data_IF_147947049424
#
_entry.id   IF_147947049424
#
_cell.length_a   1.000
_cell.length_b   1.000
_cell.length_c   1.000
_cell.angle_alpha   90.00
_cell.angle_beta   90.00
_cell.angle_gamma   90.00
#
_symmetry.space_group_name_H-M   'P 1'
#
loop_
_entity.id
_entity.type
_entity.pdbx_description
1 polymer ?
#
# COMPACT_ATOMS: atom_id res chain seq x y z
N UNK A 1 -41.38 -1.15 -39.12
CA UNK A 1 -40.92 -1.31 -37.98
C UNK A 1 -39.74 -2.69 -38.20
N UNK A 2 -39.05 -2.78 -38.66
CA UNK A 2 -37.74 -4.19 -38.47
C UNK A 2 -36.34 -3.53 -38.74
N UNK A 3 -36.11 -2.23 -38.95
CA UNK A 3 -35.15 -1.57 -39.18
C UNK A 3 -34.70 -0.87 -37.86
N UNK A 4 -35.68 -0.87 -36.96
CA UNK A 4 -35.58 -0.23 -35.22
C UNK A 4 -35.31 -1.05 -33.99
N UNK A 5 -35.31 -2.04 -34.81
CA UNK A 5 -34.65 -3.82 -34.03
C UNK A 5 -33.70 -3.95 -34.00
N UNK A 6 -33.06 -3.81 -35.31
CA UNK A 6 -31.42 -4.54 -35.79
C UNK A 6 -30.42 -3.00 -35.09
N UNK A 7 -31.17 -1.68 -34.94
CA UNK A 7 -30.35 -0.79 -34.49
C UNK A 7 -30.19 -0.78 -33.07
N UNK A 8 -31.05 -1.75 -32.49
CA UNK A 8 -31.30 -1.99 -30.71
C UNK A 8 -30.28 -3.14 -30.70
N UNK A 9 -30.04 -3.77 -31.62
CA UNK A 9 -29.22 -5.03 -31.16
C UNK A 9 -28.16 -4.56 -31.47
N UNK A 10 -27.50 -3.49 -32.54
CA UNK A 10 -26.56 -3.37 -32.56
C UNK A 10 -25.94 -2.56 -31.85
N UNK A 11 -26.96 -1.61 -30.76
CA UNK A 11 -26.16 -0.95 -29.67
C UNK A 11 -26.36 -1.75 -28.01
N UNK A 12 -26.72 -2.67 -28.00
CA UNK A 12 -26.47 -3.80 -27.26
C UNK A 12 -25.26 -4.67 -27.19
N UNK A 13 -24.77 -4.79 -28.56
CA UNK A 13 -23.56 -5.02 -28.58
C UNK A 13 -22.30 -4.80 -28.26
N UNK A 14 -22.59 -3.57 -28.81
CA UNK A 14 -21.44 -2.32 -28.94
C UNK A 14 -21.14 -2.22 -26.94
N UNK A 15 -22.01 -2.68 -26.02
CA UNK A 15 -21.65 -2.36 -24.45
C UNK A 15 -21.34 -3.50 -23.86
N UNK A 16 -21.16 -4.40 -24.22
CA UNK A 16 -20.50 -5.60 -23.82
C UNK A 16 -19.03 -6.12 -24.00
N UNK A 17 -17.92 -5.24 -24.07
CA UNK A 17 -16.81 -4.96 -24.09
C UNK A 17 -16.12 -4.35 -23.06
N UNK A 18 -16.92 -4.33 -22.15
CA UNK A 18 -15.72 -3.40 -21.38
C UNK A 18 -15.76 -4.35 -19.97
N UNK A 19 -15.60 -5.91 -20.40
CA UNK A 19 -15.05 -6.62 -18.94
C UNK A 19 -14.31 -7.87 -19.70
N UNK A 20 -13.26 -7.91 -19.03
CA UNK A 20 -11.54 -8.83 -19.34
C UNK A 20 -10.29 -8.68 -20.30
N UNK A 21 -9.80 -7.98 -19.37
CA UNK A 21 -8.25 -8.06 -19.71
C UNK A 21 -7.61 -6.99 -19.38
N UNK A 22 -7.08 -7.20 -18.30
CA UNK A 22 -5.49 -7.71 -18.10
C UNK A 22 -5.03 -8.41 -16.75
N UNK A 23 -5.48 -8.52 -15.90
CA UNK A 23 -4.74 -9.47 -14.86
C UNK A 23 -3.04 -9.94 -15.61
N UNK A 24 -1.80 -8.90 -15.64
CA UNK A 24 -0.73 -9.32 -16.12
C UNK A 24 0.30 -7.81 -16.40
N UNK A 25 1.12 -8.24 -15.34
CA UNK A 25 2.22 -7.42 -14.85
C UNK A 25 3.30 -6.79 -16.91
N UNK A 26 2.84 -6.35 -17.46
CA UNK A 26 3.64 -5.94 -18.41
C UNK A 26 3.36 -4.24 -18.90
N UNK A 27 4.23 -3.15 -17.92
CA UNK A 27 4.63 -2.39 -18.39
C UNK A 27 3.85 -1.32 -19.66
N UNK A 28 2.99 -0.40 -19.14
CA UNK A 28 2.94 0.84 -19.75
C UNK A 28 3.72 1.72 -18.77
N UNK A 29 4.84 1.72 -18.90
CA UNK A 29 6.10 2.87 -18.64
C UNK A 29 5.78 3.92 -18.84
N UNK A 30 5.16 4.39 -19.97
CA UNK A 30 5.11 5.36 -20.75
C UNK A 30 3.97 6.12 -20.85
N UNK A 31 3.02 5.69 -19.53
CA UNK A 31 1.77 6.16 -19.45
C UNK A 31 1.91 6.56 -18.15
N UNK A 32 2.76 6.42 -17.17
CA UNK A 32 2.65 6.79 -15.66
C UNK A 32 3.18 7.99 -15.82
N UNK A 33 2.79 9.32 -14.99
CA UNK A 33 3.12 10.49 -15.02
C UNK A 33 4.68 11.00 -13.90
N UNK A 34 5.51 10.29 -13.52
CA UNK A 34 6.47 10.57 -13.36
C UNK A 34 7.13 9.79 -12.95
N UNK A 35 8.27 9.97 -13.39
CA UNK A 35 10.05 8.71 -13.35
C UNK A 35 11.03 9.24 -12.72
N UNK A 36 11.38 8.04 -12.11
CA UNK A 36 12.61 8.81 -10.86
C UNK A 36 13.63 7.82 -11.31
N UNK A 37 15.15 8.32 -11.87
CA UNK A 37 16.18 7.43 -11.62
C UNK A 37 17.00 7.35 -10.56
N UNK A 38 16.82 5.85 -9.84
CA UNK A 38 17.83 5.74 -8.62
C UNK A 38 19.79 5.80 -9.26
N UNK A 39 20.20 6.20 -8.77
CA UNK A 39 22.10 5.94 -8.97
C UNK A 39 22.62 5.65 -7.30
N UNK A 40 23.75 4.51 -7.47
CA UNK A 40 24.34 4.48 -6.25
C UNK A 40 26.11 4.83 -6.63
N UNK A 41 26.76 4.95 -5.28
CA UNK A 41 28.07 5.22 -5.60
C UNK A 41 28.77 4.06 -4.56
N UNK A 42 29.44 3.51 -4.37
CA UNK A 42 30.22 3.00 -3.49
C UNK A 42 31.09 4.18 -2.68
N UNK A 43 31.04 3.10 -0.99
CA UNK A 43 31.86 4.40 -0.23
C UNK A 43 33.34 4.19 -0.86
N UNK A 44 33.61 4.98 -0.62
CA UNK A 44 35.17 5.53 -0.81
C UNK A 44 35.38 5.64 -2.48
N UNK A 45 34.52 5.16 -3.46
CA UNK A 45 34.47 5.27 -5.03
C UNK A 45 33.84 6.63 -5.66
N UNK A 46 34.69 7.05 -6.25
CA UNK A 46 34.08 8.93 -6.71
C UNK A 46 33.14 8.47 -8.07
N UNK A 47 32.81 6.98 -8.51
CA UNK A 47 32.25 6.72 -9.68
C UNK A 47 30.49 6.62 -9.22
N UNK A 48 29.25 7.22 -9.84
CA UNK A 48 28.63 7.09 -9.43
C UNK A 48 27.65 6.54 -10.89
N UNK A 49 27.20 5.66 -10.76
CA UNK A 49 26.47 4.40 -11.58
C UNK A 49 24.56 4.21 -11.64
N UNK A 50 24.10 4.38 -12.87
CA UNK A 50 22.88 4.30 -13.02
C UNK A 50 22.59 2.71 -12.03
N UNK A 51 21.34 2.62 -11.18
CA UNK A 51 20.90 1.59 -10.75
C UNK A 51 19.38 1.02 -11.00
N UNK A 52 18.55 2.22 -11.42
CA UNK A 52 17.42 2.11 -11.67
C UNK A 52 16.47 2.93 -12.32
N UNK A 53 15.69 2.82 -13.11
CA UNK A 53 14.59 3.93 -13.35
C UNK A 53 13.28 3.45 -13.42
N UNK A 54 12.41 3.57 -12.42
CA UNK A 54 11.04 3.36 -12.02
C UNK A 54 10.31 4.70 -12.54
N UNK A 55 8.89 4.15 -13.44
CA UNK A 55 7.93 5.15 -13.52
C UNK A 55 6.89 4.87 -12.62
N UNK A 56 6.11 5.81 -12.22
CA UNK A 56 5.22 5.36 -11.18
C UNK A 56 4.27 7.16 -10.81
N UNK A 57 2.78 6.47 -10.45
CA UNK A 57 1.81 7.93 -10.26
C UNK A 57 1.35 7.43 -8.68
N UNK A 58 1.47 8.46 -7.87
CA UNK A 58 1.80 8.85 -6.21
C UNK A 58 0.13 8.46 -5.90
N UNK A 59 -0.80 8.92 -7.04
CA UNK A 59 -2.53 8.59 -6.77
C UNK A 59 -2.72 6.99 -6.90
N UNK A 60 -2.70 6.61 -7.66
CA UNK A 60 -3.35 5.30 -7.97
C UNK A 60 -2.19 3.98 -7.24
N UNK A 61 -0.65 4.71 -7.04
CA UNK A 61 0.38 4.34 -6.29
C UNK A 61 0.84 2.49 -7.20
N UNK A 62 0.56 2.84 -8.75
CA UNK A 62 1.08 2.41 -9.80
C UNK A 62 2.78 2.73 -9.98
N UNK A 63 3.39 1.33 -10.37
CA UNK A 63 4.09 1.92 -10.69
C UNK A 63 4.96 0.69 -11.70
N UNK A 64 5.82 1.04 -12.60
CA UNK A 64 6.67 0.23 -13.26
C UNK A 64 8.07 0.47 -13.81
N UNK A 65 8.66 -1.00 -13.55
CA UNK A 65 10.39 -0.65 -13.50
C UNK A 65 10.52 -0.63 -14.48
N UNK A 66 11.74 0.47 -15.09
CA UNK A 66 12.14 0.12 -16.72
C UNK A 66 13.73 -0.27 -16.81
N UNK A 67 13.95 -0.10 -15.69
CA UNK A 67 15.85 -0.67 -16.11
C UNK A 67 16.20 -1.31 -14.35
N UNK A 68 17.10 -1.74 -14.42
CA UNK A 68 17.98 -2.47 -13.09
C UNK A 68 19.04 -2.85 -13.69
N UNK A 69 20.02 -2.22 -12.93
CA UNK A 69 21.34 -2.13 -13.09
C UNK A 69 22.30 -2.76 -11.91
N UNK A 70 21.87 -3.60 -11.08
CA UNK A 70 23.18 -4.37 -9.81
C UNK A 70 24.07 -4.26 -9.92
N UNK A 71 24.82 -3.68 -8.79
CA UNK A 71 26.42 -3.28 -9.20
C UNK A 71 26.65 -5.07 -8.63
N UNK A 72 27.55 -5.51 -9.26
CA UNK A 72 28.29 -6.28 -9.85
C UNK A 72 29.41 -7.26 -8.27
N UNK A 73 28.68 -8.24 -7.67
CA UNK A 73 29.57 -8.21 -6.27
C UNK A 73 31.02 -8.90 -6.82
N UNK A 74 30.95 -9.82 -8.15
CA UNK A 74 32.95 -10.36 -8.24
C UNK A 74 33.40 -8.94 -8.59
N UNK A 75 33.59 -7.77 -9.18
CA UNK A 75 34.16 -6.60 -9.29
C UNK A 75 34.44 -6.04 -8.22
N UNK A 76 34.05 -6.22 -7.03
CA UNK A 76 34.32 -5.38 -5.97
C UNK A 76 35.00 -6.52 -4.85
N UNK A 77 34.64 -7.67 -5.04
CA UNK A 77 35.51 -8.42 -3.53
C UNK A 77 36.72 -7.68 -3.21
N UNK A 78 36.93 -7.54 -1.88
CA UNK A 78 37.08 -7.32 -0.87
C UNK A 78 38.31 -8.01 -0.87
N UNK A 79 39.46 -8.04 -1.14
CA UNK A 79 41.03 -8.49 -1.31
C UNK A 79 40.96 -9.43 0.63
N UNK A 80 41.09 -8.61 1.31
CA UNK A 80 40.94 -8.98 2.78
C UNK A 80 39.70 -9.84 3.18
N UNK A 81 40.32 -11.09 3.78
CA UNK A 81 39.25 -12.20 4.23
C UNK A 81 38.98 -12.01 5.67
N UNK A 82 38.67 -11.03 5.62
CA UNK A 82 37.95 -10.53 6.85
C UNK A 82 35.97 -10.60 6.57
N UNK A 83 35.36 -11.74 7.36
CA UNK A 83 34.00 -12.16 7.34
C UNK A 83 33.18 -10.55 7.61
N UNK A 84 33.64 -9.80 7.92
CA UNK A 84 32.78 -8.74 8.79
C UNK A 84 32.77 -7.45 8.12
N UNK A 85 33.53 -7.24 7.04
CA UNK A 85 33.64 -5.90 6.39
C UNK A 85 32.61 -6.52 4.89
N UNK A 86 31.30 -5.70 5.43
CA UNK A 86 30.43 -5.40 4.33
C UNK A 86 30.65 -4.20 3.27
N UNK A 87 30.67 -4.23 2.07
CA UNK A 87 30.92 -2.86 1.05
C UNK A 87 29.80 -2.34 1.36
N UNK A 88 29.47 -0.90 1.51
CA UNK A 88 28.61 -0.22 1.67
C UNK A 88 28.72 0.88 0.12
N UNK A 89 26.94 0.73 0.04
CA UNK A 89 26.66 1.30 -1.34
C UNK A 89 25.80 2.84 -0.77
N UNK A 90 25.89 3.79 -1.43
CA UNK A 90 25.52 5.01 -0.80
C UNK A 90 24.13 4.62 -2.45
N UNK A 91 22.95 5.32 -1.94
CA UNK A 91 21.47 5.02 -3.07
C UNK A 91 21.90 6.18 -3.19
N UNK A 92 21.65 7.24 -4.29
CA UNK A 92 21.42 8.46 -4.22
C UNK A 92 19.96 8.78 -5.27
N UNK A 93 19.52 9.52 -4.69
CA UNK A 93 18.25 10.43 -5.64
C UNK A 93 18.45 11.69 -6.46
N UNK A 94 18.19 11.96 -7.29
CA UNK A 94 18.52 13.40 -7.82
C UNK A 94 18.32 14.37 -7.44
N UNK A 95 16.90 14.55 -6.20
CA UNK A 95 17.25 15.70 -5.36
C UNK A 95 18.13 15.99 -4.37
N UNK A 96 19.45 15.33 -4.65
CA UNK A 96 20.33 14.83 -3.17
C UNK A 96 19.98 14.23 -2.09
N UNK A 97 19.09 13.62 -2.23
CA UNK A 97 18.86 12.57 -1.19
C UNK A 97 19.76 11.53 -0.98
N UNK A 98 20.26 10.67 0.07
CA UNK A 98 20.89 10.03 -0.28
C UNK A 98 20.45 8.43 0.82
N UNK A 99 20.48 7.06 0.94
CA UNK A 99 20.01 6.40 1.81
C UNK A 99 21.51 5.07 1.94
N UNK A 100 21.99 4.63 2.74
CA UNK A 100 23.57 4.04 2.69
C UNK A 100 22.69 2.25 3.11
N UNK A 101 23.22 1.08 2.09
CA UNK A 101 22.92 -0.20 1.88
C UNK A 101 23.80 -0.91 1.63
N UNK A 102 23.73 -2.37 2.41
CA UNK A 102 25.59 -3.09 2.29
C UNK A 102 25.18 -3.57 0.59
N UNK A 103 26.59 -4.14 0.01
CA UNK A 103 26.87 -4.44 -1.30
C UNK A 103 25.89 -6.38 -1.42
N UNK A 104 25.99 -7.05 -0.10
CA UNK A 104 24.98 -8.23 -0.18
C UNK A 104 23.86 -7.98 -0.40
N UNK A 105 22.98 -6.57 -0.19
CA UNK A 105 21.76 -6.42 -1.12
C UNK A 105 21.45 -7.23 -1.90
N UNK A 106 22.91 -7.08 -3.07
CA UNK A 106 22.29 -7.22 -4.38
C UNK A 106 22.67 -8.67 -4.60
N UNK A 107 22.68 -9.54 -3.82
CA UNK A 107 23.21 -11.05 -4.54
C UNK A 107 22.18 -11.75 -4.89
N UNK A 108 22.66 -12.23 -6.19
CA UNK A 108 21.56 -13.48 -6.74
C UNK A 108 20.76 -14.13 -6.40
N UNK A 109 20.94 -14.99 -4.89
CA UNK A 109 20.21 -15.61 -3.88
C UNK A 109 19.21 -14.91 -3.54
N UNK A 110 19.02 -13.51 -3.31
CA UNK A 110 18.32 -13.07 -2.37
C UNK A 110 17.17 -12.15 -3.35
N UNK A 111 15.82 -11.66 -2.87
CA UNK A 111 14.87 -11.08 -3.81
C UNK A 111 15.22 -9.63 -2.94
N UNK A 112 15.18 -8.53 -4.11
CA UNK A 112 15.00 -7.33 -4.18
C UNK A 112 14.01 -6.41 -3.74
N UNK A 113 13.84 -5.09 -2.59
CA UNK A 113 12.78 -4.92 -2.67
C UNK A 113 13.29 -3.18 -2.23
N UNK A 114 12.33 -2.38 -3.35
CA UNK A 114 12.98 -1.42 -3.45
C UNK A 114 11.57 -0.35 -2.82
N UNK A 115 11.70 0.48 -1.84
CA UNK A 115 10.84 1.20 -0.86
C UNK A 115 11.24 3.06 -1.72
N UNK A 116 10.10 3.45 -2.11
CA UNK A 116 9.90 4.58 -2.52
C UNK A 116 9.29 5.44 -1.56
N UNK A 117 9.61 6.57 -1.26
CA UNK A 117 8.94 7.18 0.07
C UNK A 117 8.67 8.62 -1.11
N UNK A 118 6.83 9.10 -0.86
CA UNK A 118 6.52 9.89 -1.44
C UNK A 118 6.08 10.65 -0.53
N UNK A 119 6.47 11.95 -0.94
CA UNK A 119 5.84 13.10 -0.37
C UNK A 119 4.54 13.34 -0.93
N UNK A 120 3.29 13.52 0.28
CA UNK A 120 1.87 13.51 0.27
C UNK A 120 1.28 14.91 -0.43
N UNK A 121 2.37 15.91 -0.66
CA UNK A 121 1.66 17.34 -1.05
C UNK A 121 2.13 16.90 -2.39
N UNK A 122 3.15 17.00 -3.25
CA UNK A 122 3.65 17.19 -4.30
C UNK A 122 3.75 15.69 -5.25
N UNK A 123 3.52 14.61 -4.73
CA UNK A 123 3.84 13.41 -4.70
C UNK A 123 5.33 12.96 -5.15
N UNK A 124 5.92 13.71 -5.16
CA UNK A 124 7.47 13.37 -5.66
C UNK A 124 8.06 12.44 -4.21
N UNK A 125 9.74 11.73 -5.28
CA UNK A 125 9.93 10.91 -4.08
C UNK A 125 10.78 11.58 -3.42
N UNK A 126 10.95 11.40 -2.47
CA UNK A 126 11.91 12.26 -1.64
C UNK A 126 13.02 11.31 -0.62
N UNK A 127 12.73 9.95 -0.42
CA UNK A 127 13.63 8.83 -0.12
C UNK A 127 13.34 7.72 -0.90
N UNK A 128 14.86 7.26 -0.92
CA UNK A 128 14.38 5.87 -1.35
C UNK A 128 15.21 4.24 -0.60
N UNK A 129 14.82 3.43 -0.67
CA UNK A 129 16.09 2.52 0.09
C UNK A 129 15.53 1.14 -0.69
N UNK A 130 16.91 0.56 -0.66
CA UNK A 130 16.86 -0.94 -1.15
C UNK A 130 16.87 -2.34 -0.05
N UNK A 131 16.29 -3.10 0.22
CA UNK A 131 16.78 -3.92 1.47
C UNK A 131 16.45 -5.24 0.54
N UNK A 132 17.29 -6.28 1.19
CA UNK A 132 16.84 -7.80 0.63
C UNK A 132 16.22 -8.60 1.04
N UNK A 133 15.42 -9.28 0.46
CA UNK A 133 14.18 -10.37 1.09
C UNK A 133 14.95 -12.04 0.62
N UNK A 134 15.00 -12.47 2.03
CA UNK A 134 14.74 -13.91 1.62
C UNK A 134 14.01 -14.90 0.44
N UNK A 135 14.22 -15.16 -0.25
CA UNK A 135 13.11 -16.37 -0.92
C UNK A 135 12.28 -17.19 0.06
N UNK A 136 11.15 -17.84 0.09
CA UNK A 136 10.85 -18.60 0.57
C UNK A 136 11.25 -19.63 1.02
N UNK A 137 11.50 -20.60 2.04
CA UNK A 137 12.17 -21.74 1.76
C UNK A 137 11.33 -22.62 1.18
N UNK A 138 12.25 -23.58 0.43
CA UNK A 138 11.69 -24.26 -0.74
C UNK A 138 10.41 -25.44 0.01
N UNK A 139 9.60 -25.95 -0.32
CA UNK A 139 8.80 -27.02 0.11
C UNK A 139 9.91 -28.32 0.02
N UNK A 140 9.72 -29.52 1.01
CA UNK A 140 10.27 -30.49 1.01
C UNK A 140 9.98 -31.30 -0.36
N UNK A 141 9.17 -31.30 -0.92
CA UNK A 141 9.16 -31.70 -2.91
C UNK A 141 9.81 -30.43 -3.72
N UNK A 142 9.41 -29.67 -3.26
CA UNK A 142 10.50 -28.81 -4.67
C UNK A 142 11.86 -28.78 -4.24
N UNK A 143 12.51 -28.85 -2.85
CA UNK A 143 13.95 -29.48 -2.76
C UNK A 143 14.22 -30.74 -3.47
N UNK A 144 13.28 -31.88 -3.20
CA UNK A 144 13.46 -33.02 -3.85
C UNK A 144 13.71 -33.14 -5.33
N UNK A 145 12.93 -32.14 -6.31
CA UNK A 145 12.65 -32.12 -7.44
C UNK A 145 13.65 -31.07 -8.03
N UNK A 146 14.07 -30.30 -7.30
CA UNK A 146 15.57 -29.64 -7.77
C UNK A 146 16.91 -30.50 -7.65
N UNK A 147 17.01 -30.75 -6.56
CA UNK A 147 18.25 -32.42 -7.16
C UNK A 147 18.00 -33.26 -7.56
N UNK A 148 16.48 -33.12 -8.14
CA UNK A 148 16.09 -34.52 -9.41
C UNK A 148 17.01 -33.75 -10.81
N UNK A 149 16.73 -32.83 -10.81
CA UNK A 149 17.28 -31.35 -12.44
C UNK A 149 18.28 -31.30 -12.72
N UNK A 150 18.93 -30.83 -10.94
CA UNK A 150 20.36 -30.85 -10.76
C UNK A 150 20.85 -32.40 -11.35
N UNK A 151 20.69 -33.33 -10.57
CA UNK A 151 21.60 -34.71 -11.26
C UNK A 151 20.65 -34.78 -12.62
N UNK A 152 19.87 -34.28 -13.38
CA UNK A 152 19.60 -34.83 -14.80
C UNK A 152 20.26 -33.93 -15.55
N UNK A 153 20.40 -32.58 -15.30
CA UNK A 153 21.43 -31.53 -15.88
C UNK A 153 23.05 -32.12 -15.75
N UNK A 154 23.15 -32.78 -14.92
CA UNK A 154 24.91 -32.82 -14.75
C UNK A 154 24.76 -34.52 -15.46
N UNK A 155 24.01 -35.44 -15.66
CA UNK A 155 23.99 -36.50 -16.38
C UNK A 155 23.82 -36.34 -17.80
N UNK A 156 23.50 -35.03 -18.41
CA UNK A 156 22.98 -34.57 -19.83
C UNK A 156 21.00 -35.80 -20.01
N UNK A 157 20.46 -35.54 -18.69
CA UNK A 157 19.44 -36.39 -18.79
C UNK A 157 18.11 -35.67 -19.20
N UNK A 158 17.21 -35.99 -19.37
CA UNK A 158 15.66 -34.87 -19.86
C UNK A 158 15.58 -34.68 -18.62
N UNK A 159 15.22 -33.12 -18.33
CA UNK A 159 14.56 -32.91 -16.63
C UNK A 159 13.03 -33.43 -17.02
N UNK A 160 13.39 -33.72 -15.44
CA UNK A 160 11.80 -34.17 -15.13
C UNK A 160 10.65 -32.96 -15.14
N UNK A 161 9.11 -33.91 -15.82
CA UNK A 161 8.34 -32.78 -15.31
C UNK A 161 7.82 -32.30 -13.95
N UNK A 162 7.75 -31.13 -14.05
CA UNK A 162 7.28 -30.35 -13.07
C UNK A 162 6.16 -30.81 -12.03
N UNK A 163 6.17 -31.33 -10.72
CA UNK A 163 5.33 -31.50 -9.86
C UNK A 163 3.69 -31.04 -10.38
N UNK A 164 2.26 -31.59 -10.07
CA UNK A 164 1.50 -30.65 -10.73
C UNK A 164 1.32 -29.71 -9.47
N UNK A 165 1.02 -28.58 -9.78
CA UNK A 165 0.33 -27.81 -8.57
C UNK A 165 -1.20 -27.83 -8.35
N UNK A 166 -1.50 -28.08 -6.77
CA UNK A 166 -2.86 -28.54 -6.15
C UNK A 166 -3.62 -27.90 -6.60
N UNK A 167 -4.78 -28.62 -7.40
CA UNK A 167 -5.80 -28.08 -8.40
C UNK A 167 -6.54 -27.51 -7.36
N UNK A 168 -5.83 -27.28 -5.87
CA UNK A 168 -7.53 -26.91 -4.86
C UNK A 168 -7.45 -25.00 -5.45
N UNK A 169 -8.22 -23.91 -5.31
CA UNK A 169 -8.25 -22.58 -5.59
C UNK A 169 -7.74 -22.28 -4.32
N UNK A 170 -7.77 -22.99 -3.50
CA UNK A 170 -7.26 -21.89 -2.16
C UNK A 170 -5.85 -21.96 -2.01
N UNK A 171 -5.15 -23.15 -2.50
CA UNK A 171 -3.57 -23.37 -2.70
C UNK A 171 -2.71 -22.70 -3.70
N UNK A 172 -4.00 -22.88 -5.03
CA UNK A 172 -3.69 -21.59 -6.45
C UNK A 172 -3.74 -19.97 -6.03
N UNK A 173 -4.53 -19.92 -5.28
CA UNK A 173 -4.57 -18.62 -4.83
C UNK A 173 -3.46 -18.04 -3.61
N UNK A 174 -3.09 -19.02 -2.57
CA UNK A 174 -2.12 -18.82 -1.81
C UNK A 174 -0.83 -19.23 -2.27
N UNK A 175 -0.27 -19.98 -3.32
CA UNK A 175 0.89 -19.70 -4.19
C UNK A 175 0.87 -18.82 -5.01
N UNK A 176 -0.41 -18.42 -5.77
CA UNK A 176 0.14 -17.17 -6.45
C UNK A 176 0.23 -15.77 -5.45
N UNK A 177 0.12 -15.63 -4.04
CA UNK A 177 0.13 -14.25 -3.20
C UNK A 177 1.35 -14.42 -2.66
N UNK A 178 1.96 -15.82 -2.22
CA UNK A 178 3.31 -16.07 -2.28
C UNK A 178 4.20 -15.59 -3.52
N UNK A 179 4.33 -16.21 -4.16
CA UNK A 179 4.63 -15.42 -5.82
C UNK A 179 4.49 -14.11 -6.25
N UNK A 180 3.62 -13.59 -5.89
CA UNK A 180 3.52 -12.33 -5.54
C UNK A 180 4.39 -11.32 -4.52
N UNK A 181 4.15 -11.75 -3.75
CA UNK A 181 5.33 -11.43 -2.12
C UNK A 181 6.59 -11.53 -2.56
N UNK A 182 7.21 -12.48 -3.25
CA UNK A 182 8.37 -13.16 -3.46
C UNK A 182 8.67 -13.04 -5.09
N UNK A 183 8.28 -12.14 -5.65
CA UNK A 183 9.04 -11.41 -7.20
C UNK A 183 10.48 -10.99 -6.80
N UNK A 184 11.59 -11.34 -8.00
CA UNK A 184 12.88 -11.43 -7.72
C UNK A 184 13.24 -9.63 -7.97
N UNK A 185 12.04 -8.88 -8.01
CA UNK A 185 12.62 -7.72 -7.49
C UNK A 185 11.04 -7.01 -7.54
N UNK A 186 10.87 -5.87 -6.05
CA UNK A 186 9.67 -5.72 -5.72
C UNK A 186 9.72 -4.17 -5.65
N UNK A 187 9.11 -3.15 -5.72
CA UNK A 187 8.62 -1.79 -5.85
C UNK A 187 8.06 -1.95 -4.98
N UNK A 188 7.50 -1.09 -3.70
CA UNK A 188 7.00 -0.11 -3.27
C UNK A 188 6.65 1.03 -2.93
N UNK A 189 5.62 1.92 -3.15
CA UNK A 189 5.60 3.15 -3.01
C UNK A 189 4.49 3.52 -1.91
N UNK A 190 5.62 4.38 -0.88
CA UNK A 190 5.12 4.26 0.52
C UNK A 190 4.64 5.84 0.76
N UNK A 191 3.22 6.54 0.50
CA UNK A 191 2.72 7.61 0.99
C UNK A 191 3.11 7.53 2.48
N UNK A 192 3.37 8.87 3.25
CA UNK A 192 3.13 9.74 4.27
C UNK A 192 1.53 9.19 4.92
N UNK A 193 1.09 8.73 5.56
CA UNK A 193 0.18 8.89 6.55
C UNK A 193 0.11 9.86 7.60
N UNK A 194 -1.10 10.93 8.13
CA UNK A 194 -1.22 11.21 9.44
C UNK A 194 -1.13 10.92 10.63
N UNK A 195 -0.20 10.90 10.93
CA UNK A 195 -0.09 10.57 12.35
C UNK A 195 -1.45 10.41 12.92
N UNK A 196 -1.52 9.52 14.23
CA UNK A 196 -2.40 9.71 15.86
C UNK A 196 -2.97 11.31 16.30
N UNK A 197 -3.43 11.98 15.87
CA UNK A 197 -3.70 13.06 16.49
C UNK A 197 -4.77 12.89 17.98
N UNK A 198 -4.18 13.69 18.32
CA UNK A 198 -4.85 13.49 20.25
C UNK A 198 -6.37 14.66 19.90
N UNK A 199 -7.55 13.20 19.85
CA UNK A 199 -9.16 14.07 20.24
C UNK A 199 -8.76 14.54 21.59
N UNK A 200 -8.53 15.79 21.32
CA UNK A 200 -8.85 16.60 22.84
C UNK A 200 -10.28 16.90 22.91
N UNK A 201 -10.65 16.75 23.56
CA UNK A 201 -12.28 16.53 25.03
C UNK A 201 -12.79 17.89 24.10
N UNK A 202 -13.67 17.86 23.16
CA UNK A 202 -14.59 18.64 22.26
C UNK A 202 -15.02 19.82 23.16
N UNK A 203 -15.31 19.73 24.53
CA UNK A 203 -15.95 20.83 25.16
C UNK A 203 -15.23 21.86 25.01
N UNK A 204 -16.27 22.93 24.99
CA UNK A 204 -15.81 24.22 24.74
C UNK A 204 -14.80 24.80 26.10
N UNK A 205 -14.40 25.45 25.67
CA UNK A 205 -13.42 25.93 27.02
C UNK A 205 -14.41 26.65 28.43
N UNK A 206 -13.77 26.09 29.37
CA UNK A 206 -14.93 26.81 30.53
C UNK A 206 -14.88 28.41 30.35
N UNK A 207 -15.91 28.54 30.61
CA UNK A 207 -16.01 30.29 30.36
C UNK A 207 -15.24 30.27 32.19
N UNK A 208 -14.70 31.81 31.87
CA UNK A 208 -13.73 32.38 32.66
C UNK A 208 -14.76 34.07 32.50
N UNK A 209 -14.37 34.19 34.47
CA UNK A 209 -14.90 35.95 34.48
C UNK A 209 -13.19 36.75 34.11
N UNK A 210 -13.49 37.84 34.38
CA UNK A 210 -12.49 39.04 34.33
C UNK A 210 -11.42 38.91 34.92
N UNK A 211 -11.60 38.42 36.02
CA UNK A 211 -10.68 38.04 37.09
C UNK A 211 -9.95 36.16 37.00
N UNK A 212 -10.01 35.69 36.00
CA UNK A 212 -9.47 34.36 35.57
C UNK A 212 -10.05 33.29 36.55
N UNK A 213 -10.95 33.13 36.93
CA UNK A 213 -11.87 32.32 37.61
C UNK A 213 -12.66 31.97 36.97
N UNK A 214 -13.13 30.27 37.28
CA UNK A 214 -13.79 29.77 36.21
C UNK A 214 -15.32 29.80 36.86
N UNK A 215 -16.12 30.57 36.08
CA UNK A 215 -17.28 30.75 36.35
C UNK A 215 -17.74 28.89 36.55
N UNK A 216 -18.48 28.68 37.85
CA UNK A 216 -19.00 27.33 38.00
C UNK A 216 -20.35 27.58 37.17
N UNK A 217 -21.15 27.00 35.66
CA UNK A 217 -21.97 27.25 35.41
C UNK A 217 -22.93 26.85 36.26
N UNK A 218 -23.30 26.90 37.02
CA UNK A 218 -24.65 26.77 37.69
C UNK A 218 -25.57 25.66 36.70
N UNK A 219 -25.65 24.65 36.44
CA UNK A 219 -26.62 23.97 36.29
C UNK A 219 -28.23 24.39 36.15
N UNK A 220 -28.31 25.15 34.79
CA UNK A 220 -29.51 25.99 35.35
C UNK A 220 -30.81 25.32 35.86
N UNK A 221 -31.09 25.49 37.18
CA UNK A 221 -32.29 25.17 37.76
C UNK A 221 -33.33 24.52 36.71
N UNK A 222 -33.09 22.95 36.21
CA UNK A 222 -34.53 22.42 35.32
C UNK A 222 -35.59 23.52 36.37
N UNK A 223 -36.24 23.86 35.49
CA UNK A 223 -37.72 24.40 35.97
C UNK A 223 -38.38 23.27 35.69
N UNK A 224 -38.90 23.02 37.24
CA UNK A 224 -39.32 21.68 37.65
C UNK A 224 -40.50 21.60 36.60
N UNK A 225 -40.33 20.23 36.27
CA UNK A 225 -41.57 19.50 34.92
C UNK A 225 -43.26 20.30 35.22
N UNK A 226 -43.28 20.33 37.21
CA UNK A 226 -44.79 21.18 37.43
C UNK A 226 -44.73 22.44 36.91
N UNK A 227 -43.41 23.52 36.68
CA UNK A 227 -43.65 25.09 36.54
C UNK A 227 -43.42 24.60 34.86
N UNK A 228 -43.14 24.02 34.04
CA UNK A 228 -43.12 23.70 32.49
C UNK A 228 -44.74 23.37 32.56
N UNK A 229 -45.27 22.68 33.04
CA UNK A 229 -46.35 21.91 32.56
C UNK A 229 -47.61 22.16 33.48
N UNK A 230 -47.28 23.53 34.13
CA UNK A 230 -48.97 23.81 35.32
C UNK A 230 -49.63 24.25 33.79
N UNK A 231 -49.65 25.13 33.34
CA UNK A 231 -51.01 25.45 31.91
C UNK A 231 -51.56 24.08 31.81
N UNK A 232 -50.86 22.43 30.96
CA UNK A 232 -52.06 21.60 30.56
C UNK A 232 -52.96 20.73 32.11
N UNK A 233 -51.99 21.68 33.10
CA UNK A 233 -53.41 21.27 34.35
C UNK A 233 -54.38 21.65 34.35
N UNK A 234 -54.44 23.47 33.56
CA UNK A 234 -55.77 23.82 33.63
C UNK A 234 -56.29 23.59 32.06
N UNK A 235 -55.91 23.30 31.41
CA UNK A 235 -56.75 22.54 30.15
C UNK A 235 -57.68 21.19 30.94
N UNK A 236 -56.86 20.55 31.17
CA UNK A 236 -57.00 19.26 31.32
C UNK A 236 -58.44 19.24 32.21
N UNK A 237 -58.43 20.30 33.42
CA UNK A 237 -59.65 20.90 34.02
C UNK A 237 -60.90 21.38 33.20
N UNK A 238 -60.48 22.19 32.64
CA UNK A 238 -61.37 22.64 31.21
C UNK A 238 -62.30 21.97 30.93
N UNK A 239 -61.01 20.97 29.96
CA UNK A 239 -61.79 19.92 29.11
C UNK A 239 -62.48 18.96 30.02
N UNK A 240 -62.56 18.57 31.43
CA UNK A 240 -63.26 17.79 32.35
C UNK A 240 -64.65 18.30 32.46
N UNK A 241 -64.58 19.53 33.18
CA UNK A 241 -65.57 20.24 33.25
C UNK A 241 -66.50 20.94 31.88
N UNK A 242 -66.00 20.98 30.64
CA UNK A 242 -67.04 21.14 29.83
C UNK A 242 -67.70 19.76 28.85
N UNK A 243 -66.60 19.18 29.11
CA UNK A 243 -67.01 17.55 28.62
C UNK A 243 -68.11 16.60 29.07
N UNK A 244 -68.38 16.92 30.59
CA UNK A 244 -69.43 16.21 31.18
C UNK A 244 -71.05 16.77 30.75
N UNK A 245 -71.42 17.35 29.78
CA UNK A 245 -72.37 17.90 29.87
C UNK A 245 -73.38 17.57 28.69
N UNK A 246 -73.79 15.84 28.62
CA UNK A 246 -74.42 15.00 28.02
C UNK A 246 -75.23 13.95 28.60
N UNK A 247 -76.36 14.47 29.20
CA UNK A 247 -77.14 13.80 28.91
C UNK A 247 -78.87 14.05 29.59
N UNK A 248 -79.58 13.75 28.09
CA UNK A 248 -81.05 14.03 28.01
C UNK A 248 -81.24 14.74 26.86
#
# INVERSE_FOLDING_TARGET
MRALRDLVLFLVFAFTALAASTTGTTSDASKLPKSITLSYEVIGSSSVKPLATVFYDPKSKKHSLSSWTPPTLDSLKSTTPEPTSAILLRILLPNGSSTVTSLTTFSEDLHQKIDLWISPSDGSVFSASISSLSPPPLSQEEERYRKKVERAKAKGKPIPARPPVPNTKKAREEAARQLALYEPIKVNLITSVPGPVPSLASRAPPQVDAEGREIVQEEQPEKSFFQKYWWVLLIAVMLTMSGGGGEK
#
